data_IF_839145106092
#
_entry.id   IF_839145106092
#
_cell.length_a   1.000
_cell.length_b   1.000
_cell.length_c   1.000
_cell.angle_alpha   90.00
_cell.angle_beta   90.00
_cell.angle_gamma   90.00
#
_symmetry.space_group_name_H-M   'P 1'
#
loop_
_entity.id
_entity.type
_entity.pdbx_description
1 polymer ?
#
# COMPACT_ATOMS: atom_id res chain seq x y z
N UNK A 1 19.89 2.76 4.47
CA UNK A 1 19.12 4.28 5.05
C UNK A 1 17.92 4.88 4.21
N UNK A 2 17.99 4.99 2.99
CA UNK A 2 17.08 4.98 1.97
C UNK A 2 15.57 4.06 1.92
N UNK A 3 16.10 3.02 2.07
CA UNK A 3 15.29 1.66 2.24
C UNK A 3 13.86 1.79 3.26
N UNK A 4 15.09 2.71 4.81
CA UNK A 4 13.80 3.04 5.72
C UNK A 4 12.44 3.65 5.11
N UNK A 5 13.40 4.91 4.80
CA UNK A 5 12.47 6.32 4.71
C UNK A 5 11.16 5.88 3.71
N UNK A 6 11.09 4.92 2.68
CA UNK A 6 9.96 4.46 1.45
C UNK A 6 9.49 3.97 2.24
N UNK A 7 9.87 2.99 3.21
CA UNK A 7 8.98 1.94 4.00
C UNK A 7 8.42 3.02 4.82
N UNK A 8 8.51 3.51 5.37
CA UNK A 8 7.75 4.38 6.21
C UNK A 8 6.45 5.50 5.72
N UNK A 9 7.28 6.49 4.61
CA UNK A 9 6.19 6.71 3.45
C UNK A 9 4.98 5.81 3.04
N UNK A 10 5.70 4.36 3.08
CA UNK A 10 4.66 3.70 2.03
C UNK A 10 3.28 3.04 3.27
N UNK A 11 4.28 3.46 4.76
CA UNK A 11 2.93 2.67 5.55
C UNK A 11 2.34 3.94 6.46
N UNK A 12 2.81 5.32 6.18
CA UNK A 12 1.85 6.61 6.62
C UNK A 12 0.82 7.01 5.12
N UNK A 13 1.10 6.52 4.16
CA UNK A 13 0.59 6.84 3.29
C UNK A 13 -0.73 5.37 3.39
N UNK A 14 -0.40 4.68 2.99
CA UNK A 14 -1.52 3.38 3.66
C UNK A 14 -2.52 3.90 5.12
N UNK A 15 -1.75 4.19 5.47
CA UNK A 15 -2.64 4.21 7.50
C UNK A 15 -3.42 5.45 6.68
N UNK A 16 -3.13 6.40 6.11
CA UNK A 16 -3.69 7.57 5.77
C UNK A 16 -5.28 6.99 4.89
N UNK A 17 -5.13 6.40 4.01
CA UNK A 17 -5.93 6.02 3.22
C UNK A 17 -7.20 4.87 4.09
N UNK A 18 -6.32 3.68 4.73
CA UNK A 18 -6.99 2.66 5.17
C UNK A 18 -7.91 2.85 7.02
N UNK A 19 -7.39 3.97 7.38
CA UNK A 19 -8.23 4.45 8.78
C UNK A 19 -9.39 4.97 8.62
N UNK A 20 -9.87 5.43 7.41
CA UNK A 20 -11.34 5.58 7.86
C UNK A 20 -12.24 4.01 7.62
N UNK A 21 -11.17 2.48 6.76
CA UNK A 21 -12.29 2.13 6.44
C UNK A 21 -12.01 0.71 7.90
N UNK A 22 -10.95 1.22 8.74
CA UNK A 22 -10.89 0.20 10.01
C UNK A 22 -9.65 0.21 10.64
N UNK A 23 -9.18 -0.62 11.38
CA UNK A 23 -8.09 -0.46 12.71
C UNK A 23 -6.89 -0.53 11.51
N UNK A 24 -5.97 0.41 11.62
CA UNK A 24 -4.65 0.07 10.70
C UNK A 24 -3.45 0.12 12.05
N UNK A 25 -2.86 -0.29 12.21
CA UNK A 25 -1.57 -0.80 12.80
C UNK A 25 -0.31 -0.99 11.68
N UNK A 26 0.71 -0.11 11.45
CA UNK A 26 2.01 -0.29 10.94
C UNK A 26 3.18 -1.14 12.47
N UNK A 27 3.74 -1.54 11.74
CA UNK A 27 5.12 -2.13 12.47
C UNK A 27 4.55 -3.29 13.28
N UNK A 28 3.72 -3.81 12.75
CA UNK A 28 2.95 -5.00 13.69
C UNK A 28 3.34 -6.37 14.24
N UNK A 29 4.21 -6.42 15.31
CA UNK A 29 4.63 -7.58 15.94
C UNK A 29 3.73 -8.24 15.82
N UNK A 30 4.06 -10.24 14.87
CA UNK A 30 2.87 -11.17 14.85
C UNK A 30 3.42 -12.29 15.54
N UNK A 31 4.72 -12.50 16.05
CA UNK A 31 5.04 -13.46 17.35
C UNK A 31 6.13 -13.08 17.96
N UNK A 32 6.76 -14.09 18.88
CA UNK A 32 7.78 -13.68 19.83
C UNK A 32 8.83 -14.15 19.35
N UNK A 33 9.45 -14.08 17.79
CA UNK A 33 10.43 -14.29 16.92
C UNK A 33 9.62 -12.45 16.04
N UNK A 34 10.64 -12.11 16.01
CA UNK A 34 10.78 -10.72 15.35
C UNK A 34 10.07 -11.05 13.89
N UNK A 35 9.07 -11.54 13.32
CA UNK A 35 8.28 -10.95 12.69
C UNK A 35 7.16 -9.67 12.48
N UNK A 36 8.02 -8.92 11.78
CA UNK A 36 7.17 -7.43 11.72
C UNK A 36 6.42 -7.05 10.02
N UNK A 37 4.77 -7.47 10.68
CA UNK A 37 4.34 -6.76 9.32
C UNK A 37 4.36 -5.43 8.95
N UNK A 38 4.54 -4.55 7.56
CA UNK A 38 4.81 -3.38 7.45
C UNK A 38 3.33 -2.47 7.91
N UNK A 39 2.01 -3.15 7.06
CA UNK A 39 1.16 -2.73 7.55
C UNK A 39 -0.28 -3.62 7.71
N UNK A 40 -0.86 -3.66 9.08
CA UNK A 40 -2.12 -4.71 9.51
C UNK A 40 -2.97 -3.70 9.35
N UNK A 41 -4.35 -4.39 8.86
CA UNK A 41 -5.33 -3.80 8.26
C UNK A 41 -6.75 -4.23 9.47
N UNK A 42 -7.50 -4.20 10.13
CA UNK A 42 -8.48 -4.91 10.53
C UNK A 42 -9.69 -3.79 10.03
N UNK A 43 -10.87 -4.56 9.47
CA UNK A 43 -12.26 -3.39 8.90
C UNK A 43 -12.48 -3.36 9.66
N UNK A 44 -13.42 -2.50 9.58
CA UNK A 44 -14.64 -1.71 10.98
C UNK A 44 -16.17 -2.63 10.80
N UNK A 45 -16.62 -2.74 11.60
CA UNK A 45 -17.60 -3.78 11.66
C UNK A 45 -18.89 -2.65 11.29
N UNK A 46 -18.72 -1.29 11.38
CA UNK A 46 -19.32 -0.71 10.52
C UNK A 46 -18.74 0.36 9.61
N UNK A 47 -18.34 -0.27 8.14
CA UNK A 47 -17.83 0.87 7.93
C UNK A 47 -18.73 1.86 7.36
N UNK A 48 -18.52 2.94 7.26
CA UNK A 48 -18.54 4.41 6.38
C UNK A 48 -19.64 4.08 5.46
N UNK A 49 -20.65 4.62 5.56
CA UNK A 49 -22.28 4.27 4.63
C UNK A 49 -21.41 5.27 3.67
N UNK A 50 -20.54 5.68 3.02
CA UNK A 50 -20.13 6.33 1.62
C UNK A 50 -19.05 5.76 1.27
N UNK A 51 -19.07 4.83 0.09
CA UNK A 51 -18.12 4.57 -0.87
C UNK A 51 -17.42 5.35 -0.72
N UNK A 52 -15.85 5.14 -0.01
CA UNK A 52 -14.85 5.72 -0.05
C UNK A 52 -14.22 5.53 -1.78
N UNK A 53 -13.90 6.09 -2.58
CA UNK A 53 -13.69 6.08 -3.95
C UNK A 53 -11.81 5.41 -3.83
N UNK A 54 -11.73 4.12 -2.79
CA UNK A 54 -10.05 3.86 -3.47
C UNK A 54 -10.24 2.36 -4.24
N UNK A 55 -11.34 2.98 -5.07
CA UNK A 55 -10.68 1.58 -6.37
C UNK A 55 -10.24 0.12 -5.50
N UNK A 56 -9.14 -0.62 -6.65
CA UNK A 56 -8.96 -1.63 -6.33
C UNK A 56 -8.08 -1.74 -4.39
N UNK A 57 -7.63 -1.03 -4.34
CA UNK A 57 -6.96 -1.00 -2.71
C UNK A 57 -8.24 -0.84 -1.47
N UNK A 58 -9.34 -0.48 -2.22
CA UNK A 58 -10.59 -0.73 -1.33
C UNK A 58 -10.99 -1.98 -1.21
N UNK A 59 -11.12 -2.34 -2.31
CA UNK A 59 -11.68 -4.03 -2.11
C UNK A 59 -10.56 -4.95 -1.35
N UNK A 60 -9.14 -4.81 -1.49
CA UNK A 60 -8.10 -5.02 -0.81
C UNK A 60 -8.63 -5.33 0.74
N UNK A 61 -9.61 -4.27 1.13
CA UNK A 61 -9.96 -4.13 2.38
C UNK A 61 -11.21 -4.61 2.98
N UNK A 62 -11.96 -5.68 2.02
CA UNK A 62 -12.94 -6.10 2.64
C UNK A 62 -12.99 -7.28 3.86
N UNK A 63 -11.62 -7.55 3.97
CA UNK A 63 -10.81 -8.54 5.06
C UNK A 63 -9.95 -8.05 5.95
N UNK A 64 -9.77 -8.60 6.60
CA UNK A 64 -8.25 -8.63 7.37
C UNK A 64 -7.34 -8.66 6.64
N UNK A 65 -6.41 -7.59 6.50
CA UNK A 65 -5.38 -7.39 5.61
C UNK A 65 -4.05 -7.32 6.17
N UNK A 66 -2.95 -8.09 5.37
CA UNK A 66 -1.49 -7.40 6.01
C UNK A 66 -0.97 -7.09 4.52
N UNK A 67 -0.55 -5.68 4.46
CA UNK A 67 0.17 -5.11 3.50
C UNK A 67 1.91 -4.76 3.61
N UNK A 68 2.63 -5.30 2.46
CA UNK A 68 3.61 -5.44 2.05
C UNK A 68 4.60 -4.77 1.33
N UNK A 69 4.80 -3.53 1.41
CA UNK A 69 4.78 -2.38 0.05
C UNK A 69 6.54 -2.33 0.27
N UNK A 70 7.42 -3.04 -0.89
CA UNK A 70 8.40 -2.84 -1.39
C UNK A 70 9.11 -1.80 -2.45
N UNK A 71 9.73 -0.89 -2.21
CA UNK A 71 10.77 -0.52 -3.07
C UNK A 71 11.42 -0.30 -4.53
N UNK A 72 11.83 -1.92 -3.71
CA UNK A 72 12.34 -2.81 -5.02
C UNK A 72 11.75 -3.73 -5.60
N UNK A 73 12.23 -4.44 -6.70
CA UNK A 73 11.54 -5.71 -6.96
C UNK A 73 11.69 -6.95 -5.73
N UNK A 74 10.41 -7.45 -5.85
CA UNK A 74 10.90 -8.36 -4.76
C UNK A 74 11.39 -10.15 -5.09
N UNK A 75 12.51 -10.37 -4.26
CA UNK A 75 13.04 -11.46 -4.64
C UNK A 75 11.95 -12.96 -3.88
N UNK A 76 12.76 -13.81 -4.25
CA UNK A 76 11.55 -15.22 -4.05
C UNK A 76 12.27 -15.52 -2.42
N UNK A 77 13.08 -15.14 -1.63
CA UNK A 77 13.32 -15.10 -0.30
C UNK A 77 12.28 -13.92 0.39
N UNK A 78 11.95 -12.63 -0.21
CA UNK A 78 11.17 -11.44 0.27
C UNK A 78 9.56 -12.31 0.05
N UNK A 79 9.25 -12.79 -0.66
CA UNK A 79 8.11 -14.06 -0.83
C UNK A 79 7.41 -14.96 0.21
N UNK A 80 8.74 -15.29 0.28
CA UNK A 80 8.56 -16.82 1.22
C UNK A 80 8.52 -15.95 3.20
N UNK A 81 9.37 -14.84 3.04
CA UNK A 81 9.42 -14.14 4.19
C UNK A 81 7.73 -13.44 4.72
N UNK A 82 7.32 -13.05 3.61
CA UNK A 82 5.64 -12.33 3.54
C UNK A 82 4.97 -13.61 3.45
N UNK A 83 5.05 -14.54 2.80
CA UNK A 83 3.91 -15.89 3.22
C UNK A 83 4.32 -16.14 4.63
N UNK A 84 5.29 -16.22 4.97
CA UNK A 84 5.56 -16.95 6.42
C UNK A 84 5.05 -15.81 7.33
N UNK A 85 4.82 -14.48 7.40
CA UNK A 85 4.00 -13.62 8.57
C UNK A 85 2.39 -13.45 8.63
N UNK A 86 1.75 -14.35 7.05
CA UNK A 86 0.54 -14.34 6.64
C UNK A 86 0.25 -16.23 7.11
N UNK A 87 0.44 -16.57 6.90
CA UNK A 87 0.24 -18.22 7.97
C UNK A 87 0.32 -17.71 9.16
N UNK A 88 1.34 -17.44 9.62
CA UNK A 88 1.27 -16.88 11.29
C UNK A 88 0.17 -16.49 11.74
N UNK A 89 -0.24 -15.31 11.05
CA UNK A 89 -1.69 -14.55 11.31
C UNK A 89 -2.60 -15.89 11.18
N UNK A 90 -2.62 -16.37 9.92
CA UNK A 90 -3.61 -17.27 10.12
C UNK A 90 -4.13 -18.22 10.98
N UNK A 91 -2.55 -19.05 11.70
CA UNK A 91 -2.87 -19.72 12.02
C UNK A 91 -2.93 -19.24 13.80
N UNK A 92 -2.85 -17.80 14.20
CA UNK A 92 -2.99 -17.37 15.31
C UNK A 92 -4.57 -17.57 15.65
N UNK A 93 -5.11 -16.69 14.39
CA UNK A 93 -6.66 -16.44 14.53
C UNK A 93 -7.67 -17.95 14.18
N UNK A 94 -6.83 -18.92 13.57
CA UNK A 94 -7.92 -20.06 13.46
C UNK A 94 -7.48 -20.91 15.45
N UNK A 95 -6.68 -20.49 15.86
CA UNK A 95 -5.92 -21.19 17.37
C UNK A 95 -6.93 -20.38 18.14
N UNK A 96 -7.10 -19.12 18.05
CA UNK A 96 -8.18 -18.01 18.77
C UNK A 96 -9.57 -18.60 18.75
N UNK A 97 -9.88 -19.44 17.35
CA UNK A 97 -11.76 -19.23 17.23
C UNK A 97 -11.69 -20.55 17.95
N UNK A 98 -10.65 -21.60 17.93
CA UNK A 98 -10.56 -23.04 18.34
C UNK A 98 -10.89 -22.66 20.42
N UNK A 99 -10.23 -21.49 20.80
CA UNK A 99 -9.97 -21.30 22.42
C UNK A 99 -11.52 -21.11 22.90
N UNK A 100 -12.15 -19.79 21.54
CA UNK A 100 -13.64 -19.47 21.88
C UNK A 100 -14.62 -20.44 21.74
N UNK A 101 -14.14 -21.48 20.98
CA UNK A 101 -15.55 -22.31 20.48
C UNK A 101 -15.88 -22.11 19.30
N UNK A 102 -15.24 -20.77 18.15
CA UNK A 102 -15.89 -20.09 17.31
C UNK A 102 -15.60 -21.01 16.19
N UNK A 103 -16.10 -21.12 15.19
CA UNK A 103 -15.28 -21.48 13.96
C UNK A 103 -15.19 -20.51 13.50
N UNK A 104 -13.68 -20.60 12.22
CA UNK A 104 -13.08 -18.88 11.86
C UNK A 104 -13.64 -19.36 10.14
N UNK A 105 -14.71 -18.93 9.58
CA UNK A 105 -14.67 -19.05 8.17
C UNK A 105 -13.48 -18.31 7.12
N UNK A 106 -13.18 -19.47 6.03
CA UNK A 106 -11.80 -18.82 5.22
C UNK A 106 -12.08 -17.31 4.92
N UNK A 107 -13.03 -16.77 4.46
CA UNK A 107 -13.28 -15.29 4.45
C UNK A 107 -12.57 -14.67 5.29
N UNK A 108 -13.19 -14.74 6.76
CA UNK A 108 -12.07 -14.15 7.91
C UNK A 108 -10.69 -14.23 8.14
N UNK A 109 -9.96 -15.22 7.54
CA UNK A 109 -8.70 -15.05 7.81
C UNK A 109 -7.95 -14.30 7.19
N UNK A 110 -6.35 -13.69 7.65
CA UNK A 110 -5.91 -12.63 7.19
C UNK A 110 -5.30 -13.09 5.93
N UNK A 111 -5.50 -11.95 4.58
CA UNK A 111 -5.03 -12.09 3.40
C UNK A 111 -3.84 -10.90 3.57
N UNK A 112 -2.86 -11.30 2.64
CA UNK A 112 -1.92 -10.86 2.60
C UNK A 112 -1.52 -9.79 0.71
N UNK A 113 -0.96 -8.84 1.11
CA UNK A 113 -0.98 -7.78 -0.01
C UNK A 113 0.53 -7.78 -0.62
N UNK A 114 1.21 -7.92 -1.64
CA UNK A 114 2.70 -7.85 -1.65
C UNK A 114 2.80 -6.71 -2.85
N UNK A 115 2.93 -5.22 -2.63
CA UNK A 115 3.25 -4.27 -3.51
C UNK A 115 4.62 -4.56 -4.01
N UNK A 116 5.12 -4.63 -5.53
CA UNK A 116 6.35 -4.55 -6.06
C UNK A 116 6.15 -3.20 -7.16
N UNK A 117 7.11 -2.39 -7.07
CA UNK A 117 7.19 -1.94 -8.50
C UNK A 117 7.61 -2.98 -9.93
N UNK A 118 7.89 -4.02 -9.96
CA UNK A 118 8.05 -4.72 -11.08
C UNK A 118 8.47 -6.03 -10.44
N UNK A 119 8.04 -6.88 -10.85
CA UNK A 119 8.34 -8.90 -10.68
C UNK A 119 8.80 -9.23 -11.88
N UNK A 120 9.66 -10.09 -11.66
CA UNK A 120 10.58 -11.03 -12.76
C UNK A 120 9.51 -12.11 -12.81
N UNK A 121 9.13 -12.71 -14.61
CA UNK A 121 8.43 -13.94 -14.56
C UNK A 121 8.85 -15.07 -13.71
N UNK A 122 10.18 -15.06 -13.86
CA UNK A 122 10.47 -16.44 -12.99
C UNK A 122 10.22 -16.10 -11.42
N UNK A 123 9.85 -14.84 -10.78
CA UNK A 123 9.61 -15.35 -9.24
C UNK A 123 7.82 -15.13 -9.34
N UNK A 124 7.25 -15.03 -10.61
CA UNK A 124 6.04 -15.33 -10.46
C UNK A 124 5.22 -16.79 -10.73
N UNK A 125 6.54 -17.16 -11.57
CA UNK A 125 6.50 -18.47 -12.05
C UNK A 125 6.79 -19.42 -10.27
N UNK A 126 7.89 -19.00 -9.65
CA UNK A 126 7.76 -19.64 -8.40
C UNK A 126 6.99 -20.02 -7.20
N UNK A 127 6.56 -18.84 -7.32
CA UNK A 127 5.04 -18.90 -6.80
C UNK A 127 4.37 -19.31 -6.91
N UNK A 128 3.82 -19.98 -8.00
CA UNK A 128 2.58 -20.39 -9.08
C UNK A 128 1.62 -19.57 -8.79
N UNK A 129 2.54 -18.54 -9.30
CA UNK A 129 0.90 -17.13 -9.03
C UNK A 129 0.73 -16.79 -10.62
N UNK A 130 -0.86 -16.22 -11.12
CA UNK A 130 -1.27 -16.22 -12.06
C UNK A 130 -2.53 -15.28 -12.12
N UNK A 131 -2.66 -14.00 -12.89
CA UNK A 131 -3.57 -13.57 -13.18
C UNK A 131 -4.63 -14.34 -13.34
N UNK A 132 -5.46 -13.95 -12.76
CA UNK A 132 -7.03 -14.66 -12.34
C UNK A 132 -8.12 -14.08 -13.69
N UNK A 133 -8.64 -15.06 -14.88
CA UNK A 133 -9.14 -14.14 -15.95
C UNK A 133 -10.74 -13.97 -15.41
N UNK A 134 -11.54 -13.21 -15.87
CA UNK A 134 -12.74 -12.92 -15.70
C UNK A 134 -13.56 -12.30 -14.26
N UNK A 135 -12.52 -12.22 -13.38
CA UNK A 135 -12.47 -11.70 -12.12
C UNK A 135 -12.46 -10.63 -12.52
N UNK A 136 -12.86 -9.47 -11.25
CA UNK A 136 -12.40 -7.90 -11.25
C UNK A 136 -11.09 -7.56 -11.55
N UNK A 137 -10.11 -8.27 -11.30
CA UNK A 137 -8.80 -7.67 -10.88
C UNK A 137 -8.09 -7.11 -12.62
N UNK A 138 -7.57 -6.14 -12.10
CA UNK A 138 -6.77 -5.69 -13.13
C UNK A 138 -5.66 -6.25 -13.49
N UNK A 139 -5.07 -6.16 -14.62
CA UNK A 139 -3.70 -6.93 -14.96
C UNK A 139 -2.55 -6.30 -14.38
N UNK A 140 -1.80 -7.23 -13.91
CA UNK A 140 -0.86 -6.80 -12.78
C UNK A 140 -0.72 -7.26 -11.25
N UNK A 141 -1.91 -8.13 -11.31
CA UNK A 141 -2.47 -8.63 -9.83
C UNK A 141 -2.01 -10.08 -10.13
N UNK A 142 -1.31 -10.77 -9.60
CA UNK A 142 -1.22 -12.07 -9.55
C UNK A 142 -1.41 -12.68 -8.07
N UNK A 143 -1.78 -14.16 -8.03
CA UNK A 143 -2.30 -14.72 -7.03
C UNK A 143 -1.67 -16.31 -6.73
N UNK A 144 -1.13 -16.71 -6.00
CA UNK A 144 -0.84 -17.86 -5.89
C UNK A 144 -1.89 -18.62 -5.48
N UNK A 145 -1.41 -19.95 -4.91
CA UNK A 145 -2.80 -21.18 -4.69
C UNK A 145 -3.51 -19.90 -3.50
N UNK A 146 -4.59 -20.21 -3.46
CA UNK A 146 -6.00 -19.81 -3.04
C UNK A 146 -5.72 -19.87 -1.37
N UNK A 147 -5.25 -21.25 -1.32
CA UNK A 147 -5.16 -22.11 0.31
C UNK A 147 -4.20 -20.28 1.25
N UNK A 148 -3.32 -19.47 0.29
CA UNK A 148 -2.25 -18.29 1.03
C UNK A 148 -2.91 -16.74 0.70
N UNK A 149 -3.81 -17.39 0.41
CA UNK A 149 -4.60 -15.85 0.46
C UNK A 149 -3.48 -14.38 -0.12
N UNK A 150 -3.16 -14.82 -1.05
CA UNK A 150 -2.24 -14.09 -1.44
C UNK A 150 -2.28 -13.10 -2.55
N UNK A 151 -2.35 -12.22 -2.56
CA UNK A 151 -2.09 -11.34 -3.97
C UNK A 151 -0.81 -10.53 -4.39
N UNK A 152 -0.29 -10.38 -5.34
CA UNK A 152 0.84 -10.18 -5.48
C UNK A 152 0.80 -8.92 -6.64
N UNK A 153 1.26 -7.32 -6.54
CA UNK A 153 0.69 -6.24 -6.78
C UNK A 153 1.69 -6.02 -7.96
N UNK A 154 2.04 -6.29 -9.14
CA UNK A 154 3.30 -5.45 -9.89
C UNK A 154 2.50 -4.22 -10.56
N UNK A 155 3.11 -2.84 -9.67
CA UNK A 155 2.81 -1.82 -9.93
C UNK A 155 2.81 -0.76 -11.26
N UNK A 156 4.14 -1.40 -11.94
CA UNK A 156 4.15 -1.34 -13.26
C UNK A 156 3.63 -2.15 -14.46
N UNK A 157 2.64 -2.47 -14.36
CA UNK A 157 1.44 -3.45 -14.92
C UNK A 157 0.47 -3.05 -14.52
N UNK A 158 -0.05 -2.37 -13.80
CA UNK A 158 -1.09 -1.79 -13.65
C UNK A 158 -1.57 -1.29 -14.49
N UNK A 159 -2.93 -1.28 -15.35
CA UNK A 159 -3.29 0.14 -16.28
C UNK A 159 -3.82 1.38 -15.36
N UNK A 160 -3.39 2.67 -16.13
CA UNK A 160 -3.84 3.54 -16.20
C UNK A 160 -4.99 3.64 -16.35
N UNK A 161 -5.82 4.05 -14.84
CA UNK A 161 -7.12 4.26 -14.82
C UNK A 161 -7.29 4.56 -12.99
N UNK A 162 -8.26 5.18 -13.05
CA UNK A 162 -8.64 6.30 -12.16
C UNK A 162 -8.81 4.81 -10.89
N UNK A 163 -9.22 3.49 -10.94
CA UNK A 163 -8.96 2.21 -9.76
C UNK A 163 -7.83 1.68 -9.19
N UNK A 164 -6.90 1.89 -10.10
CA UNK A 164 -5.53 1.73 -9.96
C UNK A 164 -4.47 3.00 -8.98
N UNK A 165 -4.74 3.85 -9.02
CA UNK A 165 -4.68 5.54 -9.04
C UNK A 165 -3.75 5.31 -7.33
N UNK A 166 -4.18 4.83 -6.67
CA UNK A 166 -4.15 4.63 -5.10
C UNK A 166 -2.88 3.98 -5.00
N UNK A 167 -2.32 2.58 -6.29
CA UNK A 167 -1.44 1.35 -5.64
C UNK A 167 -0.41 2.41 -6.93
N UNK A 168 -1.02 3.01 -7.86
CA UNK A 168 0.11 3.49 -8.77
C UNK A 168 1.23 4.29 -8.50
N UNK A 169 0.88 5.74 -7.52
CA UNK A 169 1.49 6.10 -6.30
C UNK A 169 2.42 5.53 -5.69
N UNK A 170 2.39 4.39 -4.89
CA UNK A 170 2.99 3.58 -4.27
C UNK A 170 4.24 2.61 -5.56
N UNK A 171 4.65 2.87 -6.35
CA UNK A 171 5.65 2.55 -7.79
C UNK A 171 6.74 3.64 -8.03
N UNK A 172 7.48 3.81 -8.84
CA UNK A 172 8.61 3.93 -8.90
C UNK A 172 8.85 5.18 -10.48
N UNK A 173 9.49 6.16 -10.75
CA UNK A 173 9.90 6.61 -12.20
C UNK A 173 8.58 7.13 -12.58
N UNK A 174 8.22 6.83 -14.07
CA UNK A 174 7.51 7.57 -14.98
C UNK A 174 5.91 7.02 -13.90
N UNK A 175 5.49 5.74 -13.90
CA UNK A 175 4.42 5.55 -12.93
C UNK A 175 3.93 6.13 -11.81
N UNK A 176 4.43 6.61 -10.75
CA UNK A 176 4.92 7.18 -9.59
C UNK A 176 4.37 8.64 -10.40
N UNK A 177 5.48 9.12 -10.83
CA UNK A 177 5.35 10.50 -11.46
C UNK A 177 3.77 10.70 -12.40
N UNK A 178 3.64 10.13 -12.93
CA UNK A 178 1.93 10.31 -13.18
C UNK A 178 0.97 9.83 -12.13
N UNK A 179 0.64 9.14 -11.93
CA UNK A 179 0.48 9.18 -10.42
C UNK A 179 -0.16 10.35 -9.81
N UNK A 180 1.10 10.66 -9.24
CA UNK A 180 1.32 12.46 -8.32
C UNK A 180 0.22 12.89 -9.07
N UNK A 181 0.63 13.39 -10.25
CA UNK A 181 0.21 14.10 -11.69
C UNK A 181 -2.01 14.44 -11.47
N UNK A 182 -2.28 12.89 -11.55
CA UNK A 182 -3.17 12.73 -11.22
C UNK A 182 -3.60 13.21 -10.05
N UNK A 183 -3.27 12.34 -8.87
CA UNK A 183 -3.47 12.89 -7.59
C UNK A 183 -3.88 14.59 -7.37
N UNK A 184 -3.02 16.00 -7.87
CA UNK A 184 -3.21 16.57 -7.63
C UNK A 184 -4.21 17.15 -8.48
N UNK A 185 -4.44 16.43 -9.88
CA UNK A 185 -6.07 16.76 -10.82
C UNK A 185 -7.05 16.45 -10.00
N UNK A 186 -7.21 15.61 -8.85
CA UNK A 186 -8.66 15.15 -8.24
C UNK A 186 -9.43 16.17 -7.72
N UNK A 187 -10.76 16.43 -8.37
CA UNK A 187 -11.66 17.56 -6.75
C UNK A 187 -11.25 17.80 -5.65
N UNK A 188 -11.20 18.81 -5.44
CA UNK A 188 -10.96 19.46 -3.99
C UNK A 188 -12.20 18.61 -3.13
N UNK A 189 -13.06 18.22 -3.61
CA UNK A 189 -14.01 17.58 -2.49
C UNK A 189 -13.63 15.83 -2.94
N UNK A 190 -12.55 15.33 -2.84
CA UNK A 190 -11.81 14.15 -2.58
C UNK A 190 -11.60 14.14 -1.75
N UNK A 191 -12.25 13.42 -0.42
CA UNK A 191 -11.79 13.11 0.86
C UNK A 191 -10.03 12.63 1.34
N UNK A 192 -9.47 12.27 0.21
CA UNK A 192 -8.02 12.15 0.46
C UNK A 192 -6.96 12.94 0.39
N UNK A 193 -7.22 13.61 -0.96
CA UNK A 193 -6.40 14.56 -1.55
C UNK A 193 -5.73 15.11 -0.48
N UNK A 194 -6.16 16.30 0.24
CA UNK A 194 -4.98 16.79 1.19
C UNK A 194 -4.40 16.45 1.80
N UNK A 195 -4.72 15.57 2.86
CA UNK A 195 -3.65 14.81 3.26
C UNK A 195 -2.76 14.08 2.63
N UNK A 196 -3.20 13.23 1.52
CA UNK A 196 -1.97 12.61 0.72
C UNK A 196 -1.15 13.81 0.43
N UNK A 197 -1.47 15.11 -0.74
CA UNK A 197 -0.39 16.16 -1.09
C UNK A 197 0.00 16.37 0.23
N UNK A 198 -0.12 16.40 1.13
CA UNK A 198 0.58 16.94 2.47
C UNK A 198 1.85 15.57 2.43
N UNK A 199 1.66 14.65 2.79
CA UNK A 199 2.04 13.40 3.07
C UNK A 199 3.48 13.56 2.24
N UNK A 200 2.60 13.80 0.88
CA UNK A 200 4.08 13.12 -0.11
C UNK A 200 4.80 14.62 -0.01
N UNK A 201 4.47 15.77 0.10
CA UNK A 201 5.03 17.15 0.29
C UNK A 201 6.23 16.75 1.73
N UNK A 202 5.68 16.75 2.67
CA UNK A 202 6.37 16.59 3.54
C UNK A 202 7.57 15.41 3.19
N UNK A 203 7.71 14.36 2.93
CA UNK A 203 8.74 13.20 2.46
C UNK A 203 9.69 13.61 1.59
N UNK A 204 8.59 14.71 0.50
CA UNK A 204 10.24 15.26 -0.90
C UNK A 204 11.02 16.16 0.20
N UNK A 205 10.33 16.35 1.02
CA UNK A 205 11.21 17.90 1.94
C UNK A 205 11.95 17.43 3.01
N UNK A 206 11.72 16.15 3.16
CA UNK A 206 12.79 15.47 4.01
C UNK A 206 13.68 14.57 3.27
N UNK A 207 13.45 14.14 2.01
CA UNK A 207 14.27 13.86 1.19
C UNK A 207 15.71 14.65 1.25
N UNK A 208 15.22 15.89 0.76
CA UNK A 208 16.21 17.17 0.06
C UNK A 208 16.87 17.69 1.39
N UNK A 209 16.40 17.47 2.58
CA UNK A 209 17.28 17.64 3.64
C UNK A 209 18.66 16.64 4.18
N UNK A 210 18.43 16.00 3.39
CA UNK A 210 19.56 14.53 3.30
C UNK A 210 21.06 14.67 2.80
N UNK A 211 21.84 14.75 3.46
CA UNK A 211 22.95 14.76 2.32
C UNK A 211 23.36 13.91 1.70
N UNK A 212 23.85 13.57 0.66
CA UNK A 212 24.62 12.61 -0.07
C UNK A 212 23.07 11.95 -0.82
N UNK A 213 22.35 12.56 -1.46
CA UNK A 213 21.03 11.56 -2.68
C UNK A 213 21.34 10.52 -3.34
N UNK A 214 20.89 9.17 -3.49
CA UNK A 214 21.03 8.07 -3.91
C UNK A 214 20.64 9.27 -5.44
N UNK A 215 20.63 8.34 -6.57
CA UNK A 215 19.96 8.49 -7.88
C UNK A 215 18.49 8.58 -7.83
N UNK A 216 17.99 7.42 -7.04
CA UNK A 216 17.07 6.92 -7.02
C UNK A 216 16.15 8.25 -5.83
N UNK A 217 17.19 8.91 -5.00
CA UNK A 217 16.22 9.51 -3.81
C UNK A 217 15.92 11.06 -4.88
N UNK A 218 17.14 11.15 -5.71
CA UNK A 218 16.80 12.60 -6.47
C UNK A 218 15.43 11.82 -7.59
N UNK A 219 15.21 11.03 -8.28
CA UNK A 219 13.92 10.72 -8.79
C UNK A 219 13.02 10.41 -8.04
N UNK A 220 12.46 10.15 -6.83
CA UNK A 220 11.43 10.42 -5.92
C UNK A 220 11.25 12.26 -5.50
N UNK A 221 12.54 12.81 -5.66
CA UNK A 221 12.01 14.44 -5.15
C UNK A 221 11.64 14.78 -6.42
N UNK A 222 11.87 14.48 -8.02
CA UNK A 222 11.05 14.62 -9.33
C UNK A 222 9.53 14.61 -9.08
N UNK A 223 9.60 13.45 -9.22
CA UNK A 223 8.46 12.54 -9.24
C UNK A 223 7.50 12.96 -7.91
N UNK A 224 8.02 13.48 -7.05
CA UNK A 224 6.88 14.39 -5.70
C UNK A 224 6.74 15.95 -6.23
N UNK A 225 7.44 16.58 -7.09
CA UNK A 225 7.63 17.66 -6.67
C UNK A 225 6.15 18.16 -7.56
N UNK A 226 5.00 17.94 -8.02
CA UNK A 226 4.42 18.35 -8.20
C UNK A 226 3.28 18.27 -7.31
N UNK A 227 2.79 17.73 -6.04
CA UNK A 227 2.19 17.24 -4.82
C UNK A 227 2.65 18.41 -3.85
N UNK A 228 4.43 18.57 -3.88
CA UNK A 228 4.89 19.80 -3.44
C UNK A 228 4.70 21.00 -3.44
N UNK A 229 4.44 21.20 -4.85
CA UNK A 229 4.04 22.76 -5.23
C UNK A 229 3.09 23.10 -5.08
N UNK A 230 1.60 21.99 -5.37
CA UNK A 230 0.60 22.46 -5.05
C UNK A 230 0.50 22.31 -3.20
N UNK A 231 0.99 22.04 -2.50
CA UNK A 231 0.48 22.25 -0.93
C UNK A 231 2.05 23.47 -0.88
N UNK A 232 2.56 23.72 -1.49
CA UNK A 232 3.03 25.16 -1.35
C UNK A 232 2.31 26.17 -1.80
N UNK A 233 1.33 26.65 -2.46
CA UNK A 233 0.97 27.15 -2.78
C UNK A 233 -0.63 27.07 -1.97
N UNK A 234 -1.19 26.38 -1.26
CA UNK A 234 -1.80 26.10 -0.47
C UNK A 234 -1.58 26.98 0.90
N UNK A 235 -0.44 26.68 1.21
CA UNK A 235 0.38 27.02 2.60
C UNK A 235 0.95 28.65 2.49
N UNK A 236 1.13 29.08 1.37
CA UNK A 236 0.70 30.84 1.06
C UNK A 236 -0.24 31.23 1.21
N UNK A 237 -1.15 30.54 0.79
CA UNK A 237 -2.66 31.39 0.90
C UNK A 237 -3.23 31.32 2.15
N UNK A 238 -2.75 30.24 3.13
CA UNK A 238 -3.39 30.05 4.63
C UNK A 238 -2.28 31.33 5.17
N UNK A 239 -1.12 31.57 5.00
CA UNK A 239 -0.32 32.45 5.76
C UNK A 239 -0.38 34.16 5.41
N UNK A 240 -1.80 34.24 4.32
CA UNK A 240 -2.16 34.75 3.73
C UNK A 240 -3.06 35.78 4.76
N UNK A 241 -3.47 34.43 5.04
CA UNK A 241 -5.39 35.24 5.52
C UNK A 241 -5.07 35.05 6.95
N UNK A 242 -4.22 34.65 8.05
CA UNK A 242 -3.44 34.55 9.14
C UNK A 242 -2.62 36.19 9.29
N UNK A 243 -2.14 36.84 8.32
CA UNK A 243 -1.53 37.74 9.21
C UNK A 243 -2.29 39.23 8.28
#
# INVERSE_FOLDING_TARGET
MSRQAHDELAKEYLEALLSPLGTVKTSQKISSEVLEVDVWFEPSPSPPSTTLPLGILGRMTNNMALFEPYRNPVSENDLRGCLSKVLIAQNKKLKEGRRKNIPVPEEQLPALWIFTPTCSARVIDMAGAREIEGEDWPKGIYFPAPLLRTGIVVIHQLPVVEETLWLRVLGRGNVQKQAVEELVELPASNPYKENLLEILANWRQNLELRDNLTNEEQEDIMNLSPAYLKQREEWKLEGKEEG
#
